data_IF_334471026904
#
_entry.id   IF_334471026904
#
_cell.length_a   1.000
_cell.length_b   1.000
_cell.length_c   1.000
_cell.angle_alpha   90.00
_cell.angle_beta   90.00
_cell.angle_gamma   90.00
#
_symmetry.space_group_name_H-M   'P 1'
#
loop_
_entity.id
_entity.type
_entity.pdbx_description
1 polymer ?
#
# COMPACT_ATOMS: atom_id res chain seq x y z
N UNK A 1 -26.73 -23.43 -58.13
CA UNK A 1 -24.64 -24.17 -58.17
C UNK A 1 -25.20 -25.46 -57.07
N UNK A 2 -24.17 -25.71 -57.78
CA UNK A 2 -24.52 -27.52 -57.52
C UNK A 2 -23.43 -27.26 -55.68
N UNK A 3 -23.67 -28.28 -55.12
CA UNK A 3 -23.39 -28.34 -53.80
C UNK A 3 -21.74 -28.87 -54.08
N UNK A 4 -21.29 -29.09 -54.83
CA UNK A 4 -19.77 -29.25 -54.62
C UNK A 4 -18.91 -28.16 -55.48
N UNK A 5 -19.79 -27.14 -55.49
CA UNK A 5 -19.36 -25.39 -55.58
C UNK A 5 -19.46 -25.03 -53.78
N UNK A 6 -20.33 -25.27 -53.40
CA UNK A 6 -20.28 -24.56 -52.17
C UNK A 6 -19.47 -25.12 -51.19
N UNK A 7 -19.01 -26.30 -51.39
CA UNK A 7 -18.04 -27.57 -50.25
C UNK A 7 -16.76 -26.65 -50.60
N UNK A 8 -16.44 -26.62 -52.30
CA UNK A 8 -15.20 -25.90 -52.69
C UNK A 8 -15.12 -24.49 -52.03
N UNK A 9 -16.02 -23.75 -52.19
CA UNK A 9 -15.68 -22.17 -51.33
C UNK A 9 -15.38 -22.54 -50.16
N UNK A 10 -16.39 -23.08 -49.33
CA UNK A 10 -16.23 -23.40 -48.14
C UNK A 10 -14.79 -23.73 -47.42
N UNK A 11 -13.95 -25.21 -48.24
CA UNK A 11 -12.96 -25.20 -48.12
C UNK A 11 -11.64 -24.79 -48.36
N UNK A 12 -11.93 -23.86 -49.87
CA UNK A 12 -11.01 -22.53 -49.60
C UNK A 12 -11.22 -21.47 -48.43
N UNK A 13 -12.30 -21.48 -48.06
CA UNK A 13 -12.20 -20.06 -47.05
C UNK A 13 -11.58 -20.74 -45.79
N UNK A 14 -11.80 -22.41 -45.19
CA UNK A 14 -10.91 -22.66 -44.08
C UNK A 14 -9.52 -22.71 -44.35
N UNK A 15 -9.02 -23.05 -45.60
CA UNK A 15 -7.62 -23.26 -45.98
C UNK A 15 -7.10 -21.37 -45.63
N UNK A 16 -8.28 -20.71 -45.92
CA UNK A 16 -7.22 -19.15 -45.66
C UNK A 16 -7.50 -18.49 -44.48
N UNK A 17 -8.31 -19.46 -43.64
CA UNK A 17 -8.60 -18.95 -42.07
C UNK A 17 -7.02 -19.76 -41.71
N UNK A 18 -7.02 -21.10 -41.96
CA UNK A 18 -5.44 -21.87 -41.49
C UNK A 18 -4.62 -21.02 -41.53
N UNK A 19 -4.29 -20.78 -43.11
CA UNK A 19 -3.18 -19.87 -43.39
C UNK A 19 -2.88 -18.45 -42.21
N UNK A 20 -3.97 -17.94 -42.24
CA UNK A 20 -3.71 -16.83 -41.64
C UNK A 20 -3.23 -17.09 -40.03
N UNK A 21 -4.07 -17.82 -39.61
CA UNK A 21 -4.14 -18.33 -37.74
C UNK A 21 -2.00 -19.09 -37.96
N UNK A 22 -1.51 -19.89 -39.11
CA UNK A 22 -0.52 -20.34 -38.98
C UNK A 22 0.62 -18.94 -39.57
N UNK A 23 0.05 -18.13 -40.12
CA UNK A 23 1.01 -16.57 -40.37
C UNK A 23 1.28 -15.84 -39.11
N UNK A 24 0.08 -16.20 -37.91
CA UNK A 24 0.15 -15.26 -36.74
C UNK A 24 0.82 -15.80 -35.86
N UNK A 25 0.75 -17.19 -35.53
CA UNK A 25 1.38 -18.12 -35.24
C UNK A 25 3.39 -18.01 -35.44
N UNK A 26 3.62 -17.96 -36.11
CA UNK A 26 4.56 -17.64 -36.99
C UNK A 26 5.29 -16.84 -36.66
N UNK A 27 4.75 -15.51 -36.77
CA UNK A 27 4.93 -14.00 -36.30
C UNK A 27 4.73 -13.91 -34.69
N UNK A 28 4.11 -14.73 -34.06
CA UNK A 28 3.84 -14.67 -32.98
C UNK A 28 5.26 -15.12 -32.38
N UNK A 29 5.52 -16.53 -32.65
CA UNK A 29 6.29 -17.40 -32.33
C UNK A 29 7.81 -16.58 -32.60
N UNK A 30 8.27 -15.89 -33.57
CA UNK A 30 9.34 -15.06 -34.13
C UNK A 30 9.37 -13.76 -33.38
N UNK A 31 8.99 -13.32 -32.22
CA UNK A 31 8.73 -11.84 -31.61
C UNK A 31 9.18 -12.63 -30.00
N UNK A 32 8.91 -13.96 -29.94
CA UNK A 32 9.94 -14.24 -28.74
C UNK A 32 11.30 -14.43 -28.41
N UNK A 33 12.11 -13.18 -28.02
CA UNK A 33 13.41 -14.10 -27.29
C UNK A 33 13.57 -14.51 -26.38
N UNK A 34 14.27 -15.62 -26.66
CA UNK A 34 14.64 -16.94 -25.76
C UNK A 34 15.66 -16.47 -25.11
N UNK A 35 16.10 -15.82 -23.75
CA UNK A 35 16.99 -16.05 -22.59
C UNK A 35 16.79 -17.88 -22.07
N UNK A 36 18.07 -18.57 -22.72
CA UNK A 36 17.88 -19.63 -21.58
C UNK A 36 18.45 -19.55 -20.71
N UNK A 37 18.37 -20.63 -19.49
CA UNK A 37 18.88 -20.61 -18.24
C UNK A 37 18.95 -21.95 -17.94
N UNK A 38 20.52 -22.62 -16.94
CA UNK A 38 20.64 -23.95 -16.69
C UNK A 38 19.80 -24.11 -15.64
N UNK A 39 19.22 -25.34 -15.23
CA UNK A 39 18.62 -26.38 -14.21
C UNK A 39 20.01 -25.84 -13.29
N UNK A 40 19.86 -26.55 -11.86
CA UNK A 40 19.67 -28.05 -11.56
C UNK A 40 18.52 -28.62 -10.48
N UNK A 41 17.96 -29.74 -10.55
CA UNK A 41 17.95 -30.31 -8.87
C UNK A 41 16.50 -29.99 -8.48
N UNK A 42 15.77 -31.46 -8.61
CA UNK A 42 14.51 -31.72 -8.08
C UNK A 42 14.58 -32.36 -6.76
N UNK A 43 13.59 -32.48 -5.65
CA UNK A 43 12.61 -33.61 -4.79
C UNK A 43 11.86 -32.14 -3.76
N UNK A 44 11.30 -32.73 -2.81
CA UNK A 44 10.41 -33.11 -3.30
C UNK A 44 8.94 -33.68 -2.12
N UNK A 45 8.24 -33.66 -1.62
CA UNK A 45 7.36 -34.18 -0.45
C UNK A 45 7.34 -34.11 0.88
N UNK A 46 6.21 -33.83 1.95
CA UNK A 46 4.93 -33.82 1.80
C UNK A 46 4.31 -33.67 3.00
N UNK A 47 3.39 -32.76 3.11
CA UNK A 47 2.43 -33.18 4.08
C UNK A 47 2.52 -31.78 5.78
N UNK A 48 1.73 -30.76 5.62
CA UNK A 48 0.26 -30.55 5.90
C UNK A 48 0.24 -30.94 7.49
N UNK A 49 -0.50 -29.91 8.09
CA UNK A 49 -1.19 -29.95 8.95
C UNK A 49 -1.94 -28.39 9.62
N UNK A 50 -3.03 -28.42 9.52
CA UNK A 50 -3.65 -26.66 9.59
C UNK A 50 -4.08 -26.26 10.90
N UNK A 51 -4.36 -24.85 11.16
CA UNK A 51 -5.35 -24.70 12.29
C UNK A 51 -4.76 -22.94 12.47
N UNK A 52 -6.12 -22.54 12.68
CA UNK A 52 -7.53 -22.62 12.66
C UNK A 52 -8.59 -20.84 12.97
N UNK A 53 -7.52 -19.97 12.78
CA UNK A 53 -8.05 -18.40 12.58
C UNK A 53 -7.73 -18.14 10.97
N UNK A 54 -9.25 -17.01 10.89
CA UNK A 54 -8.96 -17.71 9.33
C UNK A 54 -8.29 -16.96 8.45
N UNK A 55 -7.02 -17.29 8.16
CA UNK A 55 -6.10 -16.79 7.47
C UNK A 55 -5.00 -17.21 7.52
N UNK A 56 -4.07 -17.45 6.19
CA UNK A 56 -3.16 -18.13 5.42
C UNK A 56 -1.10 -17.89 5.23
N UNK A 57 0.22 -17.63 5.15
CA UNK A 57 1.72 -18.53 6.35
C UNK A 57 1.84 -19.77 6.62
N UNK A 58 3.52 -19.31 6.70
CA UNK A 58 4.79 -20.17 6.78
C UNK A 58 5.95 -19.81 6.69
N UNK A 59 7.31 -20.14 6.98
CA UNK A 59 8.36 -19.52 6.37
C UNK A 59 9.82 -20.22 6.07
N UNK A 60 11.23 -19.31 5.88
CA UNK A 60 12.77 -19.76 6.15
C UNK A 60 13.61 -19.43 5.15
N UNK A 61 15.18 -19.31 5.54
CA UNK A 61 16.01 -18.51 4.89
C UNK A 61 17.88 -18.69 5.69
N UNK A 62 18.76 -17.81 4.72
CA UNK A 62 20.61 -18.34 5.49
C UNK A 62 21.38 -16.66 5.22
N UNK A 63 22.09 -16.84 5.58
CA UNK A 63 23.64 -15.37 5.94
C UNK A 63 24.78 -15.42 5.45
N UNK A 64 25.44 -14.64 4.61
CA UNK A 64 26.70 -14.39 4.61
C UNK A 64 26.88 -12.66 4.37
N UNK A 65 28.08 -12.04 4.00
CA UNK A 65 29.16 -11.54 5.02
C UNK A 65 29.64 -10.14 4.63
N UNK A 66 30.05 -8.96 5.31
CA UNK A 66 30.88 -7.81 5.01
C UNK A 66 31.66 -7.92 4.88
N UNK A 67 32.67 -7.37 3.94
CA UNK A 67 33.71 -6.68 3.72
C UNK A 67 33.93 -5.25 2.51
N UNK A 68 34.54 -4.17 2.75
CA UNK A 68 33.90 -3.30 1.71
C UNK A 68 34.18 -1.91 1.81
N UNK A 69 33.80 -1.37 3.52
CA UNK A 69 33.84 -0.16 3.73
C UNK A 69 34.66 0.61 4.06
N UNK A 70 34.58 2.28 3.29
CA UNK A 70 35.79 3.09 3.11
C UNK A 70 36.08 3.12 4.38
N UNK A 71 37.83 4.19 4.76
CA UNK A 71 37.94 4.88 5.51
C UNK A 71 37.90 5.75 5.46
N UNK A 72 37.17 6.72 7.30
CA UNK A 72 37.09 8.07 7.32
C UNK A 72 38.36 8.69 7.24
N UNK A 73 38.49 10.33 6.65
CA UNK A 73 39.50 10.98 6.82
C UNK A 73 39.12 12.28 7.85
N UNK A 74 40.42 13.06 8.02
CA UNK A 74 40.50 13.64 9.63
C UNK A 74 39.89 15.60 9.50
N UNK A 75 39.75 15.54 8.56
CA UNK A 75 38.75 16.82 8.75
C UNK A 75 37.30 17.67 9.15
N UNK A 76 37.55 17.08 10.56
CA UNK A 76 36.40 17.12 11.22
C UNK A 76 36.79 18.08 12.53
N UNK A 77 38.06 18.76 12.95
CA UNK A 77 38.36 19.80 13.73
C UNK A 77 37.75 20.57 14.68
N UNK A 78 37.15 20.41 15.54
CA UNK A 78 36.45 21.93 16.44
C UNK A 78 37.30 22.50 17.08
N UNK A 79 36.96 24.25 16.77
CA UNK A 79 38.13 25.00 17.76
C UNK A 79 37.88 24.46 19.24
N UNK A 80 39.28 24.51 20.00
CA UNK A 80 39.65 24.29 21.26
C UNK A 80 39.13 24.82 22.72
N UNK A 81 39.07 26.46 22.39
CA UNK A 81 39.28 27.20 23.05
C UNK A 81 37.61 27.79 23.80
N UNK A 82 35.88 26.73 23.27
CA UNK A 82 34.99 27.04 23.93
C UNK A 82 35.13 26.09 25.76
N UNK A 83 34.63 27.47 26.72
CA UNK A 83 34.47 26.98 27.52
C UNK A 83 33.72 25.81 28.09
N UNK A 84 34.30 25.06 28.73
CA UNK A 84 34.02 23.66 29.03
C UNK A 84 32.98 23.35 30.63
N UNK A 85 31.79 23.43 30.51
CA UNK A 85 31.18 23.14 31.46
C UNK A 85 31.72 21.56 31.64
N UNK A 86 31.49 21.63 32.89
CA UNK A 86 32.22 20.30 34.11
C UNK A 86 30.83 19.43 33.73
N UNK A 87 30.26 18.11 33.34
CA UNK A 87 29.26 17.61 33.54
C UNK A 87 29.42 16.78 35.28
N UNK A 88 29.23 17.29 36.35
CA UNK A 88 28.77 16.84 37.67
C UNK A 88 27.68 17.57 37.86
N UNK A 89 26.89 16.39 37.94
CA UNK A 89 25.63 15.95 38.59
C UNK A 89 24.19 16.99 37.41
N UNK A 90 24.09 16.67 36.06
CA UNK A 90 22.72 16.72 36.04
C UNK A 90 22.25 15.42 36.33
N UNK A 91 21.66 14.99 37.59
CA UNK A 91 20.47 14.12 37.67
C UNK A 91 19.48 13.69 36.92
N UNK A 92 19.38 12.48 35.67
CA UNK A 92 18.90 11.91 35.16
C UNK A 92 17.65 11.75 36.00
N UNK A 93 16.08 12.06 35.46
CA UNK A 93 15.30 11.61 36.00
C UNK A 93 15.08 10.34 35.73
N UNK A 94 14.82 9.88 37.41
CA UNK A 94 14.57 8.16 37.36
C UNK A 94 13.74 7.51 36.09
N UNK A 95 14.17 6.36 35.83
CA UNK A 95 12.94 5.41 34.90
C UNK A 95 11.96 5.77 35.74
N UNK A 96 10.44 6.53 34.94
CA UNK A 96 9.49 6.31 35.59
C UNK A 96 8.81 4.96 35.10
N UNK A 97 8.55 4.23 36.51
CA UNK A 97 8.03 3.06 36.24
C UNK A 97 6.90 3.13 34.80
N UNK A 98 7.25 2.61 33.59
CA UNK A 98 6.65 2.77 32.40
C UNK A 98 5.06 2.16 32.79
N UNK A 99 4.36 2.47 32.61
CA UNK A 99 2.75 2.01 33.17
C UNK A 99 2.01 1.28 32.14
N UNK A 100 1.95 0.14 32.32
CA UNK A 100 1.19 -1.06 31.49
C UNK A 100 0.40 -0.46 30.00
N UNK A 101 0.32 -0.02 28.93
CA UNK A 101 -0.45 0.59 27.98
C UNK A 101 -2.22 0.33 28.71
N UNK A 102 -2.41 1.67 28.19
CA UNK A 102 -4.10 0.98 29.00
C UNK A 102 -4.27 0.16 27.93
N UNK A 103 -5.61 -0.64 28.42
CA UNK A 103 -6.21 -1.71 27.71
C UNK A 103 -6.53 -1.50 26.14
N UNK A 104 -6.44 -2.23 25.33
CA UNK A 104 -6.65 -1.98 23.81
C UNK A 104 -8.52 -2.01 24.04
N UNK A 105 -9.12 -0.71 23.46
CA UNK A 105 -9.73 -0.09 23.07
C UNK A 105 -10.51 -1.19 21.55
N UNK A 106 -11.26 -1.76 22.27
CA UNK A 106 -12.39 -2.12 21.51
C UNK A 106 -12.11 -1.75 19.92
N UNK A 107 -12.17 -2.89 18.99
CA UNK A 107 -11.70 -2.30 17.30
C UNK A 107 -13.16 -1.30 16.98
N UNK A 108 -14.67 -1.71 18.12
CA UNK A 108 -16.11 -1.07 16.99
C UNK A 108 -15.49 -0.04 17.42
N UNK A 109 -15.67 0.76 18.59
CA UNK A 109 -15.09 2.16 18.77
C UNK A 109 -13.44 2.88 17.47
N UNK A 110 -13.05 2.15 16.80
CA UNK A 110 -12.72 2.64 16.03
C UNK A 110 -12.97 3.04 14.20
N UNK A 111 -13.80 2.50 14.03
CA UNK A 111 -14.48 2.77 13.14
C UNK A 111 -15.56 4.31 13.66
N UNK A 112 -15.56 4.38 14.76
CA UNK A 112 -16.23 5.66 15.01
C UNK A 112 -15.59 7.15 15.54
N UNK A 113 -14.36 6.89 15.82
CA UNK A 113 -12.70 7.75 15.59
C UNK A 113 -12.72 8.02 14.58
N UNK A 114 -12.75 7.24 13.34
CA UNK A 114 -12.61 7.20 12.34
C UNK A 114 -13.47 8.08 11.44
N UNK A 115 -15.02 7.92 11.46
CA UNK A 115 -15.95 8.96 11.38
C UNK A 115 -15.57 10.62 11.93
N UNK A 116 -15.17 10.72 13.21
CA UNK A 116 -15.12 11.60 13.65
C UNK A 116 -13.79 12.16 13.92
N UNK A 117 -12.51 11.88 12.84
CA UNK A 117 -11.43 12.48 12.86
C UNK A 117 -11.70 12.94 11.20
N UNK A 118 -12.46 11.93 10.31
CA UNK A 118 -12.59 12.31 9.17
C UNK A 118 -13.24 13.74 8.59
N UNK A 119 -14.46 13.80 9.19
CA UNK A 119 -15.41 14.66 9.67
C UNK A 119 -15.12 15.94 9.65
N UNK A 120 -13.82 16.13 10.43
CA UNK A 120 -13.06 17.56 11.40
C UNK A 120 -12.18 18.04 10.09
N UNK A 121 -11.50 17.40 8.86
CA UNK A 121 -10.82 17.83 8.02
C UNK A 121 -12.02 17.76 6.68
N UNK A 122 -12.32 17.16 5.99
CA UNK A 122 -13.26 17.42 5.11
C UNK A 122 -14.48 18.31 4.70
N UNK A 123 -14.89 18.56 6.25
CA UNK A 123 -16.26 19.33 5.70
C UNK A 123 -16.55 20.30 4.43
N UNK A 124 -15.62 20.78 3.84
CA UNK A 124 -15.31 22.00 3.11
C UNK A 124 -15.80 21.43 1.52
N UNK A 125 -15.70 20.03 1.23
CA UNK A 125 -15.86 19.89 -0.70
C UNK A 125 -17.19 19.85 -0.62
N UNK A 126 -18.13 19.14 0.62
CA UNK A 126 -19.22 18.54 0.42
C UNK A 126 -19.71 19.78 0.51
N UNK A 127 -20.05 20.75 1.29
CA UNK A 127 -20.85 22.02 1.18
C UNK A 127 -20.98 22.88 0.10
N UNK A 128 -19.66 22.96 -0.45
CA UNK A 128 -19.02 23.51 -1.54
C UNK A 128 -20.07 23.14 -3.09
N UNK A 129 -19.63 21.89 -3.07
CA UNK A 129 -20.43 21.04 -4.03
C UNK A 129 -22.13 21.20 -3.90
N UNK A 130 -22.19 20.55 -2.68
CA UNK A 130 -23.45 20.69 -2.53
C UNK A 130 -24.56 22.06 -2.56
N UNK A 131 -23.91 22.91 -1.96
CA UNK A 131 -24.53 24.60 -2.41
C UNK A 131 -24.49 24.66 -3.54
N UNK A 132 -23.62 24.39 -4.83
CA UNK A 132 -23.48 25.14 -6.39
C UNK A 132 -25.10 23.65 -7.00
N UNK A 133 -24.43 22.56 -6.61
CA UNK A 133 -26.04 21.18 -7.02
C UNK A 133 -26.84 21.82 -6.49
N UNK A 134 -27.43 22.12 -5.24
CA UNK A 134 -28.59 22.56 -4.92
C UNK A 134 -29.68 23.51 -4.74
N UNK A 135 -29.07 24.73 -5.89
CA UNK A 135 -29.53 25.76 -6.46
C UNK A 135 -31.05 25.68 -7.68
N UNK A 136 -30.64 24.36 -8.15
CA UNK A 136 -31.94 24.39 -9.26
C UNK A 136 -31.40 22.78 -10.57
N UNK A 137 -31.86 24.30 -11.59
CA UNK A 137 -31.20 23.91 -12.66
C UNK A 137 -30.17 24.50 -13.20
N UNK A 138 -29.02 23.60 -12.97
CA UNK A 138 -27.34 24.14 -13.11
C UNK A 138 -27.16 24.55 -14.72
N UNK A 139 -27.00 25.79 -14.58
CA UNK A 139 -26.09 26.15 -15.94
C UNK A 139 -24.73 25.49 -16.08
N UNK A 140 -24.10 25.74 -17.40
CA UNK A 140 -22.43 25.76 -17.48
C UNK A 140 -21.21 26.10 -16.46
N UNK A 141 -21.98 27.45 -16.08
CA UNK A 141 -20.82 27.82 -15.18
C UNK A 141 -21.42 27.64 -14.03
N UNK A 142 -22.22 27.20 -13.36
CA UNK A 142 -22.42 26.37 -12.24
C UNK A 142 -21.63 25.05 -12.28
N UNK A 143 -21.62 24.54 -13.58
CA UNK A 143 -21.11 23.07 -13.79
C UNK A 143 -19.73 22.94 -14.22
N UNK A 144 -18.84 24.20 -14.48
CA UNK A 144 -17.51 24.79 -14.22
C UNK A 144 -17.37 24.81 -12.32
N UNK A 145 -17.82 25.25 -11.77
CA UNK A 145 -17.62 25.83 -10.62
C UNK A 145 -17.77 24.83 -10.04
N UNK A 146 -18.44 23.35 -10.00
CA UNK A 146 -18.39 21.89 -9.73
C UNK A 146 -17.15 21.42 -10.06
N UNK A 147 -16.79 21.32 -11.18
CA UNK A 147 -15.39 21.04 -12.04
C UNK A 147 -14.45 21.12 -10.98
N UNK A 148 -13.94 22.77 -10.89
CA UNK A 148 -13.01 23.04 -9.95
C UNK A 148 -13.11 22.89 -9.03
N UNK A 149 -14.04 22.66 -7.99
CA UNK A 149 -13.97 22.50 -7.01
C UNK A 149 -13.60 20.85 -6.43
N UNK A 150 -14.12 20.50 -7.51
CA UNK A 150 -13.58 18.73 -7.20
C UNK A 150 -11.95 18.18 -7.76
N UNK A 151 -11.63 19.19 -9.01
CA UNK A 151 -10.22 19.56 -9.07
C UNK A 151 -9.44 19.95 -8.07
N UNK A 152 -9.81 21.08 -7.34
CA UNK A 152 -9.24 21.73 -6.19
C UNK A 152 -8.85 20.53 -4.80
N UNK A 153 -9.89 20.10 -5.03
CA UNK A 153 -9.50 18.76 -3.45
C UNK A 153 -8.66 17.76 -3.67
N UNK A 154 -7.80 17.46 -5.25
CA UNK A 154 -7.36 16.91 -5.47
C UNK A 154 -7.78 15.49 -6.04
N UNK A 155 -9.17 15.15 -6.78
CA UNK A 155 -9.75 14.18 -7.31
C UNK A 155 -8.84 13.80 -8.92
N UNK A 156 -8.53 15.22 -9.38
CA UNK A 156 -7.94 15.28 -10.74
C UNK A 156 -8.56 15.05 -11.95
N UNK A 157 -8.33 14.76 -13.04
CA UNK A 157 -9.36 15.70 -13.84
C UNK A 157 -10.46 14.15 -14.44
N UNK A 158 -9.68 13.41 -14.57
CA UNK A 158 -9.86 12.14 -15.26
C UNK A 158 -11.42 11.44 -14.57
N UNK A 159 -11.34 11.23 -13.03
CA UNK A 159 -12.12 11.02 -11.82
C UNK A 159 -13.49 12.34 -11.80
N UNK A 160 -12.57 13.67 -12.06
CA UNK A 160 -13.59 14.52 -11.83
C UNK A 160 -14.42 14.87 -13.25
N UNK A 161 -14.27 14.00 -14.47
CA UNK A 161 -14.77 14.33 -15.78
C UNK A 161 -16.16 13.12 -15.73
N UNK A 162 -15.42 12.12 -14.86
CA UNK A 162 -16.52 11.17 -14.86
C UNK A 162 -17.46 11.24 -14.09
N UNK A 163 -17.19 11.89 -12.89
CA UNK A 163 -17.79 12.35 -11.76
C UNK A 163 -19.49 13.29 -12.18
N UNK A 164 -18.56 14.36 -12.88
CA UNK A 164 -19.62 15.35 -13.90
C UNK A 164 -20.84 14.58 -14.91
N UNK A 165 -19.83 13.97 -15.60
CA UNK A 165 -21.00 13.18 -16.81
C UNK A 165 -21.87 12.18 -15.86
N UNK A 166 -21.58 11.50 -14.66
CA UNK A 166 -22.82 10.94 -14.26
C UNK A 166 -23.88 11.93 -13.32
N UNK A 167 -23.09 12.34 -12.58
CA UNK A 167 -24.17 13.75 -12.24
C UNK A 167 -25.14 13.97 -13.06
N UNK A 168 -24.54 15.13 -14.14
CA UNK A 168 -25.40 15.45 -15.48
C UNK A 168 -26.50 14.79 -15.73
N UNK A 169 -25.93 13.02 -15.89
CA UNK A 169 -26.53 11.88 -16.14
C UNK A 169 -27.99 11.62 -15.46
N UNK A 170 -27.61 11.48 -13.70
CA UNK A 170 -28.56 10.99 -12.56
C UNK A 170 -29.38 12.24 -12.29
N UNK A 171 -28.48 13.30 -12.33
CA UNK A 171 -29.83 14.60 -11.91
C UNK A 171 -30.88 15.15 -13.30
N UNK A 172 -30.38 14.58 -14.99
CA UNK A 172 -31.13 15.19 -15.65
C UNK A 172 -31.66 13.82 -15.98
N UNK A 173 -32.08 13.06 -15.68
CA UNK A 173 -33.06 11.39 -15.75
C UNK A 173 -33.72 11.38 -13.86
N UNK A 174 -33.03 11.70 -12.99
CA UNK A 174 -33.46 11.62 -11.64
C UNK A 174 -34.80 12.11 -10.88
N UNK A 175 -35.67 12.17 -10.08
CA UNK A 175 -36.41 12.73 -9.55
C UNK A 175 -36.05 13.98 -8.90
N UNK A 176 -34.99 14.64 -8.59
CA UNK A 176 -34.31 15.11 -8.00
C UNK A 176 -34.96 16.07 -7.18
N UNK A 177 -35.42 16.82 -6.07
CA UNK A 177 -35.64 17.99 -6.11
C UNK A 177 -35.67 18.57 -4.61
N UNK A 178 -34.71 18.15 -4.02
CA UNK A 178 -34.31 19.04 -2.69
C UNK A 178 -32.50 18.14 -2.67
N UNK A 179 -31.57 19.47 -1.85
CA UNK A 179 -30.17 19.43 -1.54
C UNK A 179 -30.26 18.18 -0.88
N UNK A 180 -31.20 17.46 -0.28
CA UNK A 180 -30.65 15.90 0.02
C UNK A 180 -30.83 14.49 -0.97
N UNK A 181 -32.01 15.19 -2.03
CA UNK A 181 -32.19 14.21 -3.49
C UNK A 181 -30.56 14.16 -4.00
N UNK A 182 -29.77 15.40 -4.35
CA UNK A 182 -28.56 16.04 -4.59
C UNK A 182 -27.42 15.52 -3.96
N UNK A 183 -27.18 15.32 -2.73
CA UNK A 183 -26.58 14.79 -1.82
C UNK A 183 -26.09 13.42 -1.50
N UNK A 184 -27.38 12.72 -1.98
CA UNK A 184 -27.40 11.27 -2.20
C UNK A 184 -26.98 10.58 -3.65
N UNK A 185 -27.62 11.34 -4.93
CA UNK A 185 -26.73 11.44 -6.17
C UNK A 185 -25.10 11.54 -6.23
N UNK A 186 -24.41 12.56 -5.66
CA UNK A 186 -23.19 12.93 -5.93
C UNK A 186 -22.66 11.68 -4.65
N UNK A 187 -23.17 11.52 -3.56
CA UNK A 187 -22.46 10.22 -2.58
C UNK A 187 -22.47 9.04 -3.27
N UNK A 188 -23.29 8.63 -3.97
CA UNK A 188 -23.69 7.57 -4.68
C UNK A 188 -22.42 7.54 -6.06
N UNK A 189 -22.44 8.44 -6.77
CA UNK A 189 -21.64 8.51 -7.82
C UNK A 189 -19.93 8.69 -7.30
N UNK A 190 -19.49 9.35 -6.58
CA UNK A 190 -18.68 9.17 -5.66
C UNK A 190 -18.03 7.86 -5.04
N UNK A 191 -18.84 7.36 -4.08
CA UNK A 191 -19.02 5.46 -4.28
C UNK A 191 -18.74 4.79 -5.37
N UNK A 192 -19.51 4.90 -6.43
CA UNK A 192 -18.84 4.14 -7.70
C UNK A 192 -17.72 4.41 -8.06
N UNK A 193 -17.29 5.70 -7.90
CA UNK A 193 -15.78 6.04 -8.53
C UNK A 193 -14.81 5.36 -7.73
N UNK A 194 -14.89 4.61 -6.34
CA UNK A 194 -14.15 3.93 -5.54
C UNK A 194 -14.15 2.84 -5.69
N UNK A 195 -14.83 2.55 -6.78
CA UNK A 195 -15.02 1.27 -6.88
C UNK A 195 -15.20 -0.03 -5.96
N UNK A 196 -16.50 -0.42 -5.11
CA UNK A 196 -16.46 -1.08 -3.98
C UNK A 196 -16.53 -2.65 -4.36
N UNK A 197 -16.44 -3.28 -5.64
CA UNK A 197 -16.44 -4.44 -5.65
C UNK A 197 -14.52 -4.69 -5.98
N UNK A 198 -13.48 -3.77 -5.36
CA UNK A 198 -12.16 -4.41 -5.34
C UNK A 198 -11.95 -4.91 -3.90
N UNK A 199 -11.34 -5.75 -4.01
CA UNK A 199 -10.55 -6.76 -2.84
C UNK A 199 -9.88 -5.97 -1.93
N UNK A 200 -10.68 -5.41 -0.37
CA UNK A 200 -10.07 -4.67 0.27
C UNK A 200 -9.27 -5.55 1.48
N UNK A 201 -9.82 -6.76 1.09
CA UNK A 201 -9.13 -7.69 2.14
C UNK A 201 -7.59 -7.55 2.50
N UNK A 202 -6.62 -7.29 3.54
CA UNK A 202 -5.20 -7.67 4.01
C UNK A 202 -4.80 -9.00 4.12
N UNK A 203 -3.98 -9.67 2.33
CA UNK A 203 -4.01 -11.36 2.85
C UNK A 203 -2.83 -11.52 4.28
N UNK A 204 -3.09 -10.95 5.02
CA UNK A 204 -2.01 -11.42 6.18
C UNK A 204 -1.93 -12.09 7.21
N UNK A 205 -2.28 -13.36 6.23
CA UNK A 205 -3.05 -14.87 6.42
C UNK A 205 -2.05 -15.98 7.45
N UNK A 206 -1.91 -17.10 8.45
CA UNK A 206 -1.54 -18.35 8.42
C UNK A 206 -1.73 -19.88 7.03
N UNK A 207 -0.67 -20.42 6.87
CA UNK A 207 -0.89 -21.49 5.70
C UNK A 207 -0.26 -22.46 6.13
N UNK A 208 -0.22 -23.50 5.08
CA UNK A 208 0.18 -24.94 5.66
C UNK A 208 1.46 -24.96 5.28
N UNK A 209 2.63 -23.69 4.81
CA UNK A 209 4.04 -24.23 4.42
C UNK A 209 5.16 -22.54 4.33
N UNK A 210 4.50 -22.10 2.98
CA UNK A 210 4.91 -20.75 2.62
C UNK A 210 4.58 -19.08 3.63
N UNK A 211 4.70 -18.56 3.36
CA UNK A 211 4.07 -16.91 4.22
C UNK A 211 3.03 -16.55 3.14
N UNK A 212 2.06 -15.63 4.05
CA UNK A 212 2.02 -14.47 3.61
C UNK A 212 3.43 -13.52 3.88
N UNK A 213 3.99 -12.81 2.80
CA UNK A 213 4.63 -11.96 3.09
C UNK A 213 4.23 -10.75 3.02
N UNK A 214 3.79 -9.78 4.30
CA UNK A 214 3.66 -8.13 3.91
C UNK A 214 4.84 -7.55 3.65
N UNK A 215 4.76 -7.19 2.23
CA UNK A 215 6.07 -6.38 1.80
C UNK A 215 5.60 -4.86 1.69
N UNK A 216 5.99 -3.75 2.91
CA UNK A 216 5.63 -2.64 2.86
C UNK A 216 6.89 -1.59 2.24
N UNK A 217 6.38 -1.27 1.45
CA UNK A 217 6.82 -0.24 0.12
C UNK A 217 6.42 0.92 0.36
N UNK A 218 7.30 2.10 -0.82
CA UNK A 218 6.57 3.20 -0.64
C UNK A 218 8.29 4.24 -0.21
N UNK A 219 7.75 5.40 -0.56
CA UNK A 219 8.73 6.68 -0.63
C UNK A 219 8.80 7.22 1.23
N UNK A 220 9.89 7.79 1.22
CA UNK A 220 10.36 8.80 2.24
C UNK A 220 9.35 9.43 2.96
N UNK A 221 9.33 9.24 4.24
CA UNK A 221 8.33 10.59 5.09
C UNK A 221 6.96 10.13 5.29
N UNK A 222 6.42 8.87 4.65
CA UNK A 222 4.96 8.28 4.47
C UNK A 222 4.54 7.16 5.59
N UNK A 223 5.44 7.46 6.19
CA UNK A 223 5.20 6.24 7.54
C UNK A 223 4.92 5.28 7.18
N UNK A 224 6.19 4.10 6.05
CA UNK A 224 6.09 3.22 6.37
C UNK A 224 6.03 2.30 7.78
N UNK A 225 7.46 2.72 8.61
CA UNK A 225 7.65 1.80 9.69
C UNK A 225 6.75 1.84 10.84
N UNK A 226 5.79 3.34 10.60
CA UNK A 226 5.23 3.58 11.73
C UNK A 226 3.33 3.14 11.46
N UNK A 227 3.34 2.84 10.21
CA UNK A 227 2.38 1.68 9.39
C UNK A 227 2.58 0.47 9.88
N UNK A 228 3.74 -0.02 9.55
CA UNK A 228 4.20 -1.59 9.75
C UNK A 228 4.07 -1.91 11.50
N UNK A 229 4.27 -0.92 12.52
CA UNK A 229 3.34 -0.82 13.99
C UNK A 229 2.72 -1.21 14.22
N UNK A 230 1.88 0.14 13.56
CA UNK A 230 0.12 -0.01 13.49
C UNK A 230 -0.37 -1.46 12.91
N UNK A 231 -0.19 -1.63 12.17
CA UNK A 231 -0.76 -2.89 11.45
C UNK A 231 -0.15 -4.47 12.31
N UNK A 232 0.92 -4.21 12.69
CA UNK A 232 1.43 -5.29 13.64
C UNK A 232 0.62 -5.28 14.92
N UNK A 233 0.41 -4.32 15.47
CA UNK A 233 -0.79 -4.14 16.52
C UNK A 233 -2.11 -4.73 16.16
N UNK A 234 -2.73 -4.58 15.29
CA UNK A 234 -3.49 -4.82 14.50
C UNK A 234 -4.03 -6.28 14.54
N UNK A 235 -2.75 -7.25 13.89
CA UNK A 235 -2.62 -8.17 13.45
C UNK A 235 -2.58 -9.04 15.17
N UNK A 236 -1.71 -8.77 16.24
CA UNK A 236 -1.42 -9.14 17.24
C UNK A 236 -3.16 -8.96 18.12
N UNK A 237 -3.65 -8.25 18.19
CA UNK A 237 -4.81 -8.04 18.49
C UNK A 237 -6.07 -8.76 17.88
N UNK A 238 -5.91 -9.67 16.59
CA UNK A 238 -6.58 -10.40 16.04
C UNK A 238 -6.52 -11.62 16.37
N UNK A 239 -5.00 -11.80 17.25
CA UNK A 239 -4.37 -13.32 18.03
C UNK A 239 -3.70 -13.64 16.79
N UNK A 240 -2.79 -13.04 16.34
CA UNK A 240 -2.20 -13.61 15.33
C UNK A 240 -0.47 -13.12 15.71
N UNK A 241 0.64 -13.88 15.98
CA UNK A 241 1.88 -14.08 16.38
C UNK A 241 2.89 -13.01 15.47
N UNK A 242 3.31 -12.43 15.61
CA UNK A 242 4.07 -11.77 14.23
C UNK A 242 5.43 -11.16 14.36
N UNK A 243 6.41 -11.56 13.56
CA UNK A 243 8.08 -11.05 13.27
C UNK A 243 8.00 -9.48 12.35
N UNK A 244 8.43 -8.87 12.31
CA UNK A 244 8.88 -7.99 11.67
C UNK A 244 10.47 -7.85 11.18
N UNK A 245 10.00 -7.48 9.54
CA UNK A 245 11.53 -7.49 8.98
C UNK A 245 11.89 -5.83 9.17
N UNK A 246 13.16 -5.74 10.07
CA UNK A 246 13.76 -4.48 9.39
C UNK A 246 14.64 -4.21 8.69
N UNK A 247 14.16 -4.07 7.24
CA UNK A 247 14.72 -4.27 6.07
C UNK A 247 14.94 -2.62 5.80
N UNK A 248 14.77 -1.43 6.42
CA UNK A 248 15.08 -0.48 6.14
C UNK A 248 16.43 -0.09 6.73
N UNK A 249 17.63 -0.96 6.00
CA UNK A 249 18.59 -1.24 6.82
C UNK A 249 19.67 -0.01 6.57
N UNK A 250 19.61 0.89 6.23
CA UNK A 250 19.96 2.48 5.62
C UNK A 250 19.12 3.36 6.81
N UNK A 251 18.69 3.17 7.38
CA UNK A 251 18.49 3.90 8.78
C UNK A 251 18.51 3.41 10.23
N UNK A 252 19.57 3.43 10.47
CA UNK A 252 19.49 2.64 12.00
C UNK A 252 17.90 3.03 13.21
N UNK A 253 17.91 3.97 12.97
CA UNK A 253 16.82 4.60 13.65
C UNK A 253 15.32 4.45 13.21
N UNK A 254 15.09 3.44 11.93
CA UNK A 254 13.87 3.28 11.75
C UNK A 254 14.20 1.63 12.52
N UNK A 255 14.94 0.94 12.20
CA UNK A 255 15.48 -0.63 13.29
C UNK A 255 14.53 -0.60 14.78
N UNK A 256 15.51 0.80 14.88
CA UNK A 256 15.02 0.86 17.07
C UNK A 256 13.52 1.11 17.14
N UNK A 257 13.18 2.17 15.74
CA UNK A 257 11.62 2.31 15.86
C UNK A 257 10.69 1.29 15.96
N UNK A 258 11.24 0.34 14.79
CA UNK A 258 9.96 -0.50 14.55
C UNK A 258 10.59 -1.70 15.63
N UNK A 259 11.87 -2.04 16.71
CA UNK A 259 11.59 -2.42 17.92
C UNK A 259 10.89 -2.04 18.87
N UNK A 260 10.95 -0.63 18.90
CA UNK A 260 9.96 -0.21 19.83
C UNK A 260 8.96 -0.56 19.72
N UNK A 261 8.38 -0.51 18.41
CA UNK A 261 7.02 -1.22 17.86
C UNK A 261 6.51 -2.03 18.54
N UNK A 262 7.38 -3.48 18.17
CA UNK A 262 7.22 -4.83 18.10
C UNK A 262 7.47 -4.98 20.14
N UNK A 263 8.14 -4.39 20.31
CA UNK A 263 8.17 -4.80 22.23
C UNK A 263 6.51 -4.11 22.88
N UNK A 264 6.23 -3.35 22.32
CA UNK A 264 5.24 -2.41 22.44
C UNK A 264 3.60 -3.57 22.06
N UNK A 265 3.64 -4.12 21.16
CA UNK A 265 2.32 -5.13 21.01
C UNK A 265 2.99 -6.86 21.16
N UNK A 266 4.19 -7.28 21.47
CA UNK A 266 4.32 -8.63 21.67
C UNK A 266 4.95 -9.08 20.23
N UNK A 267 5.08 -8.52 19.60
CA UNK A 267 5.81 -8.86 18.11
C UNK A 267 7.50 -9.37 18.00
N UNK A 268 7.89 -10.01 17.86
CA UNK A 268 9.54 -10.52 17.23
C UNK A 268 9.99 -9.65 16.02
N UNK A 269 11.22 -9.52 16.39
CA UNK A 269 11.40 -8.85 15.49
C UNK A 269 13.04 -9.21 14.67
N UNK A 270 13.26 -9.07 13.63
CA UNK A 270 14.71 -9.42 12.71
C UNK A 270 14.92 -8.33 12.11
N UNK A 271 16.74 -8.33 12.66
CA UNK A 271 16.92 -6.83 11.98
C UNK A 271 18.48 -6.81 11.72
N UNK A 272 19.72 -6.91 10.26
CA UNK A 272 20.38 -6.85 10.24
C UNK A 272 21.29 -6.00 10.95
N UNK A 273 22.96 -5.84 10.74
CA UNK A 273 24.02 -4.69 10.86
C UNK A 273 23.40 -3.53 10.06
N UNK A 274 23.89 -2.63 10.44
CA UNK A 274 23.23 -0.92 9.85
C UNK A 274 24.14 -1.20 8.57
N UNK A 275 23.67 -0.97 7.28
CA UNK A 275 23.99 -1.45 6.23
C UNK A 275 24.31 -2.72 5.38
N UNK A 276 23.62 -3.55 6.44
CA UNK A 276 23.44 -5.08 5.59
C UNK A 276 22.48 -5.05 4.43
N UNK A 277 22.42 -5.82 3.81
CA UNK A 277 21.81 -6.12 2.42
C UNK A 277 19.79 -6.38 3.10
N UNK A 278 19.04 -5.63 2.19
CA UNK A 278 17.51 -5.44 2.74
C UNK A 278 16.87 -6.36 2.37
N UNK A 279 17.46 -7.76 1.11
CA UNK A 279 17.07 -8.90 0.64
C UNK A 279 17.47 -9.80 1.55
N UNK A 280 18.45 -10.03 2.80
CA UNK A 280 19.26 -10.59 3.48
C UNK A 280 18.17 -10.54 4.82
N UNK A 281 17.77 -9.29 5.19
CA UNK A 281 17.34 -8.85 6.42
C UNK A 281 15.61 -9.55 5.88
N UNK A 282 15.42 -9.07 5.05
CA UNK A 282 13.66 -9.71 4.50
C UNK A 282 13.91 -11.07 4.56
N UNK A 283 14.70 -12.21 4.51
CA UNK A 283 15.00 -13.37 4.20
C UNK A 283 14.89 -14.01 5.60
N UNK A 284 15.98 -13.16 6.61
CA UNK A 284 15.91 -13.54 7.64
C UNK A 284 15.13 -13.48 8.74
N UNK A 285 14.05 -12.51 8.38
CA UNK A 285 12.69 -11.99 9.15
C UNK A 285 11.57 -13.07 8.65
N UNK A 286 12.06 -14.01 7.04
CA UNK A 286 11.16 -15.01 6.78
C UNK A 286 11.88 -16.32 7.62
N UNK A 287 12.90 -16.66 7.99
CA UNK A 287 13.60 -17.32 8.77
C UNK A 287 13.00 -17.71 10.71
N UNK A 288 13.76 -16.66 10.82
CA UNK A 288 13.03 -16.84 11.93
C UNK A 288 11.55 -17.00 12.33
N UNK A 289 11.05 -16.82 11.57
CA UNK A 289 9.32 -17.33 11.21
C UNK A 289 8.95 -18.57 11.27
N UNK A 290 9.82 -19.33 10.42
CA UNK A 290 9.06 -20.76 10.59
C UNK A 290 9.80 -21.29 11.78
N UNK A 291 10.78 -21.30 12.28
CA UNK A 291 11.53 -21.35 13.95
C UNK A 291 10.78 -21.12 14.88
N UNK A 292 10.09 -20.03 15.04
CA UNK A 292 9.03 -19.64 16.12
C UNK A 292 7.20 -19.77 15.38
N UNK A 293 7.56 -20.89 14.13
CA UNK A 293 5.91 -21.18 13.29
C UNK A 293 4.88 -19.86 12.95
N UNK A 294 5.69 -19.07 13.27
CA UNK A 294 5.31 -17.21 13.12
C UNK A 294 3.62 -17.31 12.47
N UNK A 295 3.02 -16.88 12.60
CA UNK A 295 1.83 -16.22 12.01
C UNK A 295 2.53 -15.17 11.21
N UNK A 296 2.43 -13.83 11.13
CA UNK A 296 2.52 -12.45 10.22
C UNK A 296 4.40 -12.38 9.73
N UNK A 297 4.65 -12.59 8.62
CA UNK A 297 6.02 -11.72 8.37
C UNK A 297 5.51 -10.24 8.11
N UNK A 298 5.78 -9.41 8.23
CA UNK A 298 5.89 -7.73 7.74
C UNK A 298 6.97 -7.11 7.87
N UNK A 299 7.56 -6.50 6.29
CA UNK A 299 8.77 -6.43 6.09
C UNK A 299 8.36 -4.90 5.89
N UNK A 300 9.13 -4.09 6.77
CA UNK A 300 9.68 -2.20 6.42
C UNK A 300 10.45 -1.89 5.34
N UNK A 301 10.61 -1.54 4.50
CA UNK A 301 11.88 -1.77 3.63
C UNK A 301 12.02 -0.05 3.39
N UNK A 302 13.43 0.19 2.66
CA UNK A 302 14.21 1.69 2.60
C UNK A 302 12.89 2.26 1.78
N UNK A 303 12.87 3.39 1.26
CA UNK A 303 12.19 4.57 0.65
C UNK A 303 12.96 5.62 -0.36
N UNK A 304 14.26 5.03 -0.21
CA UNK A 304 15.42 6.22 -1.09
C UNK A 304 15.30 6.55 -2.39
N UNK A 305 14.10 6.97 -2.89
CA UNK A 305 13.77 6.94 -4.31
C UNK A 305 14.67 7.90 -5.39
N UNK A 306 15.64 8.69 -4.58
CA UNK A 306 16.38 9.84 -5.51
C UNK A 306 17.74 8.81 -6.43
N UNK A 307 17.76 7.27 -6.03
CA UNK A 307 18.45 7.05 -6.57
C UNK A 307 17.92 5.67 -7.38
N UNK A 308 16.91 6.42 -8.34
CA UNK A 308 15.85 5.36 -9.18
C UNK A 308 16.23 3.81 -9.46
N UNK A 309 17.16 4.18 -10.06
CA UNK A 309 17.84 2.72 -10.28
C UNK A 309 18.04 1.61 -9.26
N UNK A 310 19.04 1.97 -8.22
CA UNK A 310 19.03 1.59 -7.23
C UNK A 310 18.34 0.91 -6.34
N UNK A 311 17.39 1.96 -5.84
CA UNK A 311 16.24 1.31 -4.69
C UNK A 311 14.99 0.20 -5.63
N UNK A 312 14.96 0.24 -7.03
CA UNK A 312 14.11 -0.46 -7.48
C UNK A 312 14.86 -2.10 -8.27
N UNK A 313 15.76 -1.59 -8.32
CA UNK A 313 17.16 -3.41 -8.47
C UNK A 313 16.90 -3.85 -7.01
N UNK A 314 16.59 -2.68 -5.73
CA UNK A 314 16.66 -3.75 -4.79
C UNK A 314 15.72 -4.29 -4.74
N UNK A 315 14.86 -3.89 -4.77
CA UNK A 315 13.07 -3.80 -4.32
C UNK A 315 12.65 -5.07 -4.94
N UNK A 316 13.03 -5.17 -6.46
CA UNK A 316 13.29 -6.51 -6.88
C UNK A 316 13.82 -7.69 -6.68
N UNK A 317 15.21 -7.28 -5.75
CA UNK A 317 15.76 -8.30 -5.31
C UNK A 317 15.27 -8.89 -4.05
N UNK A 318 14.70 -7.68 -3.08
CA UNK A 318 14.18 -7.98 -1.50
C UNK A 318 12.75 -9.60 -2.35
N UNK A 319 12.44 -8.70 -3.21
CA UNK A 319 10.77 -9.71 -3.21
C UNK A 319 11.42 -11.31 -3.98
N UNK A 320 12.35 -11.11 -5.35
CA UNK A 320 12.54 -12.30 -5.67
C UNK A 320 13.15 -13.15 -4.57
N UNK A 321 14.37 -12.51 -3.66
CA UNK A 321 14.96 -13.43 -2.87
C UNK A 321 14.08 -14.24 -1.76
N UNK A 322 13.35 -13.48 -1.07
CA UNK A 322 12.08 -13.73 -0.41
C UNK A 322 11.33 -14.92 -0.89
N UNK A 323 10.82 -14.60 -2.11
CA UNK A 323 9.95 -15.62 -3.63
C UNK A 323 10.88 -16.97 -3.86
N UNK A 324 12.12 -17.01 -3.39
CA UNK A 324 12.83 -17.98 -3.13
C UNK A 324 12.07 -19.49 -2.01
N UNK A 325 11.68 -18.73 -0.77
CA UNK A 325 10.69 -19.84 -0.06
C UNK A 325 9.34 -19.49 -0.12
N UNK A 326 9.22 -17.63 -0.04
CA UNK A 326 7.43 -17.92 0.29
C UNK A 326 7.40 -16.79 -0.60
N UNK A 327 5.69 -16.93 -0.82
CA UNK A 327 4.56 -16.17 -1.86
C UNK A 327 5.02 -14.48 -0.72
N UNK A 328 4.85 -13.49 -1.94
CA UNK A 328 4.98 -12.22 -1.30
C UNK A 328 3.21 -11.66 -1.64
N UNK A 329 2.49 -12.84 -0.85
CA UNK A 329 1.19 -12.43 -0.61
C UNK A 329 0.25 -11.15 -1.18
N UNK A 330 1.26 -10.14 -0.41
CA UNK A 330 0.58 -8.83 -0.33
C UNK A 330 1.87 -7.82 -0.67
N UNK A 331 1.89 -6.75 -1.36
CA UNK A 331 2.60 -5.76 -1.38
C UNK A 331 2.30 -4.44 -1.63
N UNK A 332 2.20 -3.89 0.14
CA UNK A 332 1.46 -2.54 0.53
C UNK A 332 2.51 -1.22 -0.18
N UNK A 333 1.62 -0.68 -0.78
CA UNK A 333 2.39 1.28 -0.95
C UNK A 333 1.80 1.87 -0.32
N UNK A 334 2.58 2.54 0.95
CA UNK A 334 2.41 3.32 1.62
C UNK A 334 2.53 5.04 1.27
N UNK A 335 1.55 5.72 1.38
CA UNK A 335 2.19 6.99 0.37
C UNK A 335 1.19 7.87 1.80
N UNK A 336 1.23 9.22 1.72
CA UNK A 336 0.66 10.25 2.04
C UNK A 336 -0.07 11.22 1.72
N UNK A 337 -1.47 11.41 2.19
CA UNK A 337 -2.34 11.95 1.63
C UNK A 337 -1.81 13.45 1.29
N UNK A 338 -1.21 13.65 1.89
CA UNK A 338 -0.42 15.21 1.49
C UNK A 338 0.84 15.06 0.44
N UNK A 339 0.83 13.71 -0.18
CA UNK A 339 0.87 13.92 -1.62
C UNK A 339 0.53 14.42 -2.48
N UNK A 340 1.36 16.04 -3.20
CA UNK A 340 1.28 16.50 -4.48
C UNK A 340 1.25 15.53 -5.55
N UNK A 341 1.12 16.51 -7.02
CA UNK A 341 1.32 15.51 -8.45
C UNK A 341 2.78 14.79 -8.31
N UNK A 342 3.72 15.66 -7.20
CA UNK A 342 4.83 14.65 -7.52
C UNK A 342 5.18 13.33 -6.97
N UNK A 343 3.87 12.87 -5.86
CA UNK A 343 4.34 11.73 -4.67
C UNK A 343 3.78 10.57 -5.80
N UNK A 344 2.09 10.74 -6.23
CA UNK A 344 1.97 10.27 -7.43
C UNK A 344 2.74 9.73 -8.43
N UNK A 345 3.14 10.51 -9.29
CA UNK A 345 4.47 10.19 -10.26
C UNK A 345 5.46 9.38 -9.93
N UNK A 346 5.51 9.49 -8.18
CA UNK A 346 6.90 8.46 -7.96
C UNK A 346 6.09 6.88 -7.17
N UNK A 347 4.96 7.39 -7.13
CA UNK A 347 4.17 6.19 -7.36
C UNK A 347 3.88 4.64 -7.73
N UNK A 348 3.71 5.48 -8.87
CA UNK A 348 3.34 4.85 -10.78
C UNK A 348 4.91 3.82 -10.64
N UNK A 349 6.24 4.40 -10.58
CA UNK A 349 7.34 3.72 -10.97
C UNK A 349 7.18 2.59 -9.89
N UNK A 350 7.21 2.72 -8.63
CA UNK A 350 6.98 1.16 -7.34
C UNK A 350 5.55 0.24 -8.11
N UNK A 351 4.78 0.87 -9.00
CA UNK A 351 4.18 -0.27 -9.27
C UNK A 351 4.77 -0.75 -10.86
N UNK A 352 5.58 -0.27 -11.51
CA UNK A 352 5.83 -0.99 -12.82
C UNK A 352 7.11 -1.88 -12.47
N UNK A 353 7.68 -1.84 -11.38
CA UNK A 353 8.61 -2.52 -10.44
C UNK A 353 8.16 -3.77 -9.56
N UNK A 354 7.14 -3.52 -8.68
CA UNK A 354 6.86 -4.06 -7.88
C UNK A 354 5.18 -4.69 -7.99
N UNK A 355 4.87 -5.79 -8.76
CA UNK A 355 3.31 -6.15 -8.29
C UNK A 355 2.79 -5.65 -7.15
N UNK A 356 2.36 -4.57 -6.99
CA UNK A 356 1.41 -3.60 -5.72
C UNK A 356 0.17 -4.59 -5.78
N UNK A 357 -0.53 -4.53 -4.60
CA UNK A 357 -2.11 -5.36 -4.03
C UNK A 357 -2.89 -4.74 -3.42
N UNK A 358 -2.31 -3.44 -2.99
CA UNK A 358 -3.05 -2.79 -2.15
C UNK A 358 -2.15 -0.86 -1.74
N UNK A 359 -2.88 0.01 -1.77
CA UNK A 359 -2.15 1.16 -1.08
C UNK A 359 -2.64 1.44 0.17
N UNK A 360 -2.08 2.12 1.20
CA UNK A 360 -2.17 2.67 2.26
C UNK A 360 -1.73 4.25 2.50
N UNK A 361 -3.01 4.66 2.90
CA UNK A 361 -2.62 6.68 2.67
C UNK A 361 -2.35 6.88 4.16
N UNK A 362 -1.73 7.33 4.89
CA UNK A 362 -1.55 8.03 6.08
C UNK A 362 -1.72 9.64 5.41
N UNK A 363 -1.78 9.99 7.37
CA UNK A 363 -1.69 11.69 7.55
C UNK A 363 -3.22 12.00 6.84
N UNK A 364 -4.63 11.25 6.81
CA UNK A 364 -5.85 11.43 6.19
C UNK A 364 -6.56 12.88 7.04
N UNK A 365 -5.65 12.97 8.21
CA UNK A 365 -6.57 14.16 9.04
C UNK A 365 -5.78 15.02 9.36
N UNK A 366 -4.52 15.28 8.11
CA UNK A 366 -3.58 16.52 8.40
C UNK A 366 -3.94 17.53 7.17
N UNK A 367 -4.98 16.77 6.19
CA UNK A 367 -5.02 17.39 4.74
C UNK A 367 -6.60 17.74 4.50
N UNK A 368 -6.98 18.70 4.10
CA UNK A 368 -8.29 19.29 3.71
C UNK A 368 -8.38 18.79 2.39
N UNK A 369 -7.70 17.97 1.83
CA UNK A 369 -7.86 17.16 0.36
C UNK A 369 -7.72 15.66 0.30
N UNK A 370 -9.51 15.61 0.09
CA UNK A 370 -9.71 13.97 0.33
C UNK A 370 -9.76 13.53 -1.36
N UNK A 371 -9.58 14.05 -2.15
CA UNK A 371 -9.63 13.76 -3.30
C UNK A 371 -8.43 12.61 -3.76
N UNK A 372 -7.36 12.72 -3.40
CA UNK A 372 -6.12 12.24 -3.35
C UNK A 372 -6.82 10.51 -3.27
N UNK A 373 -7.49 9.79 -2.48
CA UNK A 373 -7.79 8.85 -2.02
C UNK A 373 -8.36 8.12 -3.86
N UNK A 374 -8.90 8.66 -4.34
CA UNK A 374 -9.53 8.60 -5.91
C UNK A 374 -8.37 8.52 -6.71
N UNK A 375 -7.66 9.39 -6.42
CA UNK A 375 -6.71 9.35 -7.74
C UNK A 375 -5.34 8.03 -7.45
N UNK A 376 -5.06 7.98 -6.30
CA UNK A 376 -4.21 6.60 -5.91
C UNK A 376 -4.75 5.45 -6.33
N UNK A 377 -5.96 5.48 -6.45
CA UNK A 377 -6.85 3.82 -6.88
C UNK A 377 -6.57 4.39 -8.63
N UNK A 378 -7.01 5.33 -9.29
CA UNK A 378 -6.85 5.45 -10.69
C UNK A 378 -5.72 5.37 -11.21
N UNK A 379 -4.65 6.15 -10.44
CA UNK A 379 -3.24 6.15 -11.08
C UNK A 379 -2.59 4.21 -11.15
N UNK A 380 -2.73 3.92 -9.67
CA UNK A 380 -2.19 2.69 -9.52
C UNK A 380 -2.81 1.58 -9.86
N UNK A 381 -4.11 1.48 -10.16
CA UNK A 381 -5.03 0.23 -10.49
C UNK A 381 -5.36 -0.48 -9.11
N UNK A 382 -4.98 -0.38 -8.25
CA UNK A 382 -4.99 -1.15 -6.35
C UNK A 382 -5.85 -0.57 -5.88
N UNK A 383 -6.73 -1.39 -4.96
CA UNK A 383 -7.66 -0.45 -3.96
C UNK A 383 -6.57 0.05 -3.23
N UNK A 384 -7.20 1.20 -2.42
CA UNK A 384 -6.84 1.64 -1.27
C UNK A 384 -7.34 0.99 -0.24
N UNK A 385 -6.70 -0.28 0.60
CA UNK A 385 -7.28 -1.24 1.54
C UNK A 385 -6.81 -0.41 2.92
N UNK A 386 -6.26 0.59 3.56
CA UNK A 386 -6.08 1.07 4.75
C UNK A 386 -5.71 2.57 4.63
N UNK A 387 -6.47 3.35 6.02
CA UNK A 387 -6.27 4.82 6.49
C UNK A 387 -5.35 4.71 7.54
N UNK A 388 -4.09 5.64 7.36
CA UNK A 388 -3.51 6.68 8.82
C UNK A 388 -4.35 7.53 8.85
N UNK A 389 -5.04 7.75 10.23
CA UNK A 389 -6.22 8.66 10.37
C UNK A 389 -4.87 10.13 11.85
N UNK A 390 -3.94 9.79 11.95
CA UNK A 390 -2.98 10.62 13.22
C UNK A 390 -1.63 9.67 13.34
N UNK A 391 -1.01 10.42 14.30
CA UNK A 391 0.01 9.47 15.02
C UNK A 391 -0.01 8.42 16.42
N UNK A 392 -1.49 8.28 16.54
CA UNK A 392 -2.24 7.42 17.67
C UNK A 392 -1.91 6.35 17.41
N UNK A 393 -1.46 5.30 17.97
CA UNK A 393 -1.54 3.67 17.81
C UNK A 393 -2.94 2.83 17.45
N UNK A 394 -3.61 3.95 17.33
CA UNK A 394 -5.03 3.10 17.38
C UNK A 394 -5.18 3.62 16.18
N UNK A 395 -4.66 4.79 14.98
CA UNK A 395 -4.94 5.69 14.58
C UNK A 395 -4.63 5.09 12.55
N UNK A 396 -5.17 3.89 12.67
CA UNK A 396 -5.06 2.54 11.55
C UNK A 396 -6.26 1.97 11.41
N UNK A 397 -6.98 2.15 10.25
CA UNK A 397 -8.22 1.71 10.28
C UNK A 397 -8.62 1.07 8.80
N UNK A 398 -9.07 -0.26 8.39
CA UNK A 398 -9.47 -0.45 7.15
C UNK A 398 -10.07 0.70 6.26
N UNK A 399 -10.23 0.81 5.26
CA UNK A 399 -10.09 1.94 4.05
C UNK A 399 -12.74 0.90 4.09
N UNK A 400 -12.96 1.82 4.02
CA UNK A 400 -14.38 1.56 3.88
C UNK A 400 -14.85 2.87 2.82
N UNK A 401 -15.15 2.35 1.52
CA UNK A 401 -15.36 3.61 0.44
C UNK A 401 -16.98 4.18 1.23
N UNK A 402 -17.82 3.78 1.21
CA UNK A 402 -19.11 4.46 2.05
C UNK A 402 -19.05 5.51 3.15
N UNK A 403 -18.06 4.73 4.12
CA UNK A 403 -17.92 5.57 5.03
C UNK A 403 -16.78 6.90 5.07
N UNK A 404 -15.86 6.79 3.96
CA UNK A 404 -15.28 7.72 3.25
C UNK A 404 -16.33 8.76 2.67
N UNK A 405 -16.43 8.55 1.88
CA UNK A 405 -17.88 9.27 1.18
C UNK A 405 -18.51 9.93 2.04
N UNK A 406 -19.56 9.35 3.16
CA UNK A 406 -20.07 10.20 4.14
C UNK A 406 -19.02 10.94 4.66
N UNK A 407 -17.98 10.86 5.13
CA UNK A 407 -17.05 11.75 5.89
C UNK A 407 -16.59 12.88 5.02
N UNK A 408 -16.56 12.32 3.69
CA UNK A 408 -16.22 13.41 2.54
C UNK A 408 -17.03 14.68 2.66
N UNK A 409 -18.91 14.43 2.47
CA UNK A 409 -19.94 14.76 2.21
C UNK A 409 -20.81 15.99 3.58
N UNK A 410 -20.00 15.48 4.61
CA UNK A 410 -20.87 15.99 5.95
C UNK A 410 -21.57 14.88 6.33
#
# INVERSE_FOLDING_TARGET
>A
MSQGLWIAVAVVAALLVIAALVAGLVRYRRRRIRLARPEPGALDRSGRYTASSGITFSQSAPTIDTTGLPAVGDDATIPRDAPRRTISEVELPHPETLEAAPPQAPPEGRLERLRGRLARSQNALGRSVLGLIGGGDLDEESWQDVEDTLLIADLGPVVTESVIAQLRSRLASGNVRTEADAKAVLRDVLINELQPGMDRSIRALPHADHPSVLLIVGVNGTGKTTTVGKLARVLVADGRRVVLGAADTFRAAAADQLQTWASRVGAEVVRGAEGADPASVAFDAVDKGIASGADVVVIDTAGRLHTKVGLMDELDKVKRIVSRRAAVDEVLLVLDATIGQNGLAQARVFADVVDITGAVLTKLDGTAKGGIVFRVQQELGVPVKLVGLGEGPDDLAPFEPAAFVDALLG
#
